data_IF_387709192556
#
_entry.id   IF_387709192556
#
_cell.length_a   1.000
_cell.length_b   1.000
_cell.length_c   1.000
_cell.angle_alpha   90.00
_cell.angle_beta   90.00
_cell.angle_gamma   90.00
#
_symmetry.space_group_name_H-M   'P 1'
#
loop_
_entity.id
_entity.type
_entity.pdbx_description
1 polymer ?
#
# COMPACT_ATOMS: atom_id res chain seq x y z
N UNK A 1 -11.24 5.05 -1.01
CA UNK A 1 -11.14 6.48 -0.24
C UNK A 1 -9.16 6.49 -0.64
N UNK A 2 -8.57 5.77 0.33
CA UNK A 2 -6.80 5.72 -0.13
C UNK A 2 -6.39 5.28 -1.47
N UNK A 3 -6.88 3.97 -1.71
CA UNK A 3 -6.58 3.76 -3.36
C UNK A 3 -6.92 4.53 -4.20
N UNK A 4 -7.94 5.43 -4.14
CA UNK A 4 -8.41 6.68 -5.43
C UNK A 4 -7.24 7.69 -5.55
N UNK A 5 -6.81 7.78 -4.14
CA UNK A 5 -5.91 9.23 -3.87
C UNK A 5 -4.50 8.53 -4.69
N UNK A 6 -4.16 7.42 -4.36
CA UNK A 6 -2.83 6.56 -4.68
C UNK A 6 -2.90 6.53 -6.08
N UNK A 7 -3.78 5.88 -7.00
CA UNK A 7 -4.20 6.18 -8.17
C UNK A 7 -3.71 7.76 -8.64
N UNK A 8 -4.38 8.57 -8.34
CA UNK A 8 -4.60 9.56 -8.67
C UNK A 8 -3.14 10.43 -9.13
N UNK A 9 -2.33 10.23 -7.86
CA UNK A 9 -0.97 11.16 -7.36
C UNK A 9 -0.33 10.42 -8.63
N UNK A 10 -0.17 8.60 -8.82
CA UNK A 10 0.35 8.31 -9.75
C UNK A 10 -0.02 8.65 -11.51
N UNK A 11 -1.25 9.46 -11.27
CA UNK A 11 -1.38 9.84 -13.00
C UNK A 11 -0.92 11.48 -13.07
N UNK A 12 -0.79 11.87 -12.12
CA UNK A 12 -0.25 13.48 -11.91
C UNK A 12 0.72 13.09 -11.87
N UNK A 13 1.74 12.61 -11.60
CA UNK A 13 3.04 11.94 -11.83
C UNK A 13 3.40 11.70 -13.44
N UNK A 14 2.75 10.97 -13.79
CA UNK A 14 2.83 10.46 -15.18
C UNK A 14 2.68 11.60 -16.09
N UNK A 15 1.62 13.30 -15.48
CA UNK A 15 2.08 13.93 -16.43
C UNK A 15 2.32 14.99 -16.44
N UNK A 16 3.16 15.18 -15.30
CA UNK A 16 4.59 16.06 -15.08
C UNK A 16 5.39 14.96 -15.98
N UNK A 17 5.79 14.24 -16.17
CA UNK A 17 6.38 13.20 -17.33
C UNK A 17 6.22 13.91 -18.49
N UNK A 18 5.05 13.51 -19.03
CA UNK A 18 4.56 13.68 -20.26
C UNK A 18 4.96 15.65 -20.57
N UNK A 19 4.56 16.21 -19.27
CA UNK A 19 5.11 17.82 -19.66
C UNK A 19 6.38 17.78 -20.08
N UNK A 20 7.17 17.16 -19.10
CA UNK A 20 8.79 17.58 -19.63
C UNK A 20 8.99 17.19 -20.68
N UNK A 21 8.77 15.49 -21.47
CA UNK A 21 8.60 15.18 -22.94
C UNK A 21 8.53 16.00 -23.85
N UNK A 22 7.08 16.75 -24.02
CA UNK A 22 6.54 17.37 -24.69
C UNK A 22 7.27 19.01 -25.20
N UNK A 23 8.34 19.23 -24.11
CA UNK A 23 9.02 20.33 -24.36
C UNK A 23 9.93 20.27 -25.48
N UNK A 24 10.26 20.84 -26.48
CA UNK A 24 11.10 20.75 -27.27
C UNK A 24 12.56 22.03 -26.92
N UNK A 25 12.13 22.91 -25.85
CA UNK A 25 13.08 23.69 -25.29
C UNK A 25 12.21 23.89 -23.24
N UNK A 26 12.75 23.45 -22.15
CA UNK A 26 12.85 23.22 -21.17
C UNK A 26 12.60 24.65 -20.77
N UNK A 27 11.48 25.28 -19.98
CA UNK A 27 11.35 26.15 -19.71
C UNK A 27 12.00 26.15 -17.64
N UNK A 28 13.14 26.90 -17.54
CA UNK A 28 13.51 26.58 -16.33
C UNK A 28 13.15 26.44 -15.00
N UNK A 29 11.91 27.46 -14.77
CA UNK A 29 11.11 27.90 -13.73
C UNK A 29 9.92 27.06 -13.76
N UNK A 30 9.35 27.12 -14.85
CA UNK A 30 8.08 26.03 -14.95
C UNK A 30 8.88 24.43 -14.85
N UNK A 31 9.78 24.07 -14.97
CA UNK A 31 10.39 22.83 -14.56
C UNK A 31 10.68 23.03 -13.75
N UNK A 32 11.11 24.04 -12.48
CA UNK A 32 11.66 24.07 -11.54
C UNK A 32 10.01 23.36 -10.31
N UNK A 33 8.76 24.29 -10.63
CA UNK A 33 7.72 24.28 -10.10
C UNK A 33 7.03 22.76 -10.25
N UNK A 34 7.35 21.97 -11.56
CA UNK A 34 7.38 20.77 -12.24
C UNK A 34 7.68 19.52 -11.32
N UNK A 35 8.83 19.86 -10.63
CA UNK A 35 9.83 19.17 -10.05
C UNK A 35 9.63 19.09 -8.69
N UNK A 36 8.98 20.15 -7.98
CA UNK A 36 8.62 20.26 -6.92
C UNK A 36 6.98 19.58 -6.54
N UNK A 37 6.25 19.51 -7.66
CA UNK A 37 5.09 18.96 -7.50
C UNK A 37 5.14 17.24 -7.31
N UNK A 38 5.61 17.36 -8.19
CA UNK A 38 6.47 15.47 -8.47
C UNK A 38 6.94 15.14 -6.53
N UNK A 39 7.97 16.21 -6.22
CA UNK A 39 8.16 15.50 -5.10
C UNK A 39 7.20 15.32 -3.85
N UNK A 40 6.25 16.62 -3.93
CA UNK A 40 5.10 16.37 -2.96
C UNK A 40 4.20 15.16 -3.66
N UNK A 41 4.05 15.01 -4.44
CA UNK A 41 3.07 13.42 -5.05
C UNK A 41 3.80 12.56 -4.66
N UNK A 42 4.93 12.45 -5.11
CA UNK A 42 5.86 10.88 -4.19
C UNK A 42 5.63 10.51 -2.67
N UNK A 43 6.24 11.99 -1.90
CA UNK A 43 5.94 11.96 -0.81
C UNK A 43 4.40 11.66 -0.37
N UNK A 44 3.47 11.82 -0.57
CA UNK A 44 2.24 11.72 -0.44
C UNK A 44 1.88 9.92 -0.64
N UNK A 45 2.45 9.61 -1.88
CA UNK A 45 2.33 7.95 -2.86
C UNK A 45 2.63 7.34 -1.92
N UNK A 46 4.25 7.24 -1.16
CA UNK A 46 4.82 6.86 -0.27
C UNK A 46 4.17 6.65 0.85
N UNK A 47 3.66 7.77 1.47
CA UNK A 47 2.59 6.95 2.81
C UNK A 47 1.48 6.36 2.32
N UNK A 48 0.41 6.84 1.37
CA UNK A 48 -0.31 5.56 1.50
C UNK A 48 -0.30 4.22 0.73
N UNK A 49 0.90 4.02 0.14
CA UNK A 49 1.46 2.62 0.14
C UNK A 49 1.93 2.14 1.43
N UNK A 50 2.65 2.92 2.37
CA UNK A 50 3.08 2.33 3.81
C UNK A 50 1.69 2.01 4.43
N UNK A 51 0.42 2.43 4.13
CA UNK A 51 -0.52 2.21 5.28
C UNK A 51 -1.22 1.22 4.72
N UNK A 52 -1.30 0.78 3.47
CA UNK A 52 -1.60 -0.34 2.46
C UNK A 52 -1.07 -1.46 2.99
N UNK A 53 0.77 -1.79 3.27
CA UNK A 53 1.35 -2.19 3.51
C UNK A 53 1.27 -2.81 5.27
N UNK A 54 1.02 -2.17 5.69
CA UNK A 54 0.58 -2.27 7.44
C UNK A 54 -0.98 -2.67 7.25
N UNK A 55 -2.11 -2.84 6.64
CA UNK A 55 -3.10 -3.27 6.35
C UNK A 55 -2.86 -4.64 6.08
N UNK A 56 -2.27 -4.91 4.97
CA UNK A 56 -1.59 -5.83 4.56
C UNK A 56 -1.18 -7.03 5.43
N UNK A 57 -0.32 -6.34 6.46
CA UNK A 57 0.26 -7.62 7.37
C UNK A 57 -0.77 -7.72 8.27
N UNK A 58 -1.46 -6.56 8.81
CA UNK A 58 -2.40 -7.28 9.55
C UNK A 58 -3.58 -8.40 9.54
N UNK A 59 -4.14 -8.45 7.91
CA UNK A 59 -4.45 -9.40 7.23
C UNK A 59 -3.98 -10.51 7.38
N UNK A 60 -2.37 -10.92 7.35
CA UNK A 60 -1.60 -11.90 7.36
C UNK A 60 -1.59 -12.88 8.24
N UNK A 61 -1.49 -11.61 9.63
CA UNK A 61 -1.73 -12.02 10.90
C UNK A 61 -2.80 -12.51 11.26
N UNK A 62 -4.25 -12.22 11.05
CA UNK A 62 -5.71 -12.46 11.14
C UNK A 62 -5.57 -14.20 10.50
N UNK A 63 -5.20 -13.73 9.12
CA UNK A 63 -5.26 -15.45 8.26
C UNK A 63 -4.12 -16.34 9.49
N UNK A 64 -2.82 -16.20 9.47
CA UNK A 64 -2.01 -16.99 10.43
C UNK A 64 -2.80 -17.27 11.73
N UNK A 65 -3.35 -16.64 12.38
CA UNK A 65 -4.07 -16.83 13.90
C UNK A 65 -5.23 -17.59 13.06
N UNK A 66 -6.14 -17.91 12.43
CA UNK A 66 -6.87 -18.91 12.07
C UNK A 66 -6.30 -20.28 11.97
N UNK A 67 -5.20 -20.25 11.14
CA UNK A 67 -4.64 -21.56 11.29
C UNK A 67 -4.09 -22.13 12.71
N UNK A 68 -4.24 -21.31 13.26
CA UNK A 68 -3.48 -22.06 14.61
C UNK A 68 -4.65 -22.00 16.30
N UNK A 69 -5.77 -21.76 15.33
CA UNK A 69 -6.87 -22.01 16.32
C UNK A 69 -7.74 -23.05 16.40
N UNK A 70 -7.91 -24.03 15.05
CA UNK A 70 -8.57 -24.91 14.23
C UNK A 70 -7.51 -26.21 14.94
N UNK A 71 -6.47 -26.59 15.05
CA UNK A 71 -5.72 -27.46 15.80
C UNK A 71 -5.79 -28.15 17.27
N UNK A 72 -6.83 -27.16 18.43
CA UNK A 72 -6.86 -27.21 19.42
C UNK A 72 -8.21 -27.66 19.96
N UNK A 73 -8.81 -28.17 19.36
CA UNK A 73 -10.17 -28.62 20.02
C UNK A 73 -10.68 -30.43 20.01
N UNK A 74 -9.55 -31.29 19.51
CA UNK A 74 -9.97 -32.61 19.29
C UNK A 74 -9.20 -33.57 20.40
N UNK A 75 -9.52 -33.03 21.45
CA UNK A 75 -8.34 -34.10 22.44
C UNK A 75 -8.66 -34.29 23.98
N UNK A 76 -10.21 -34.08 24.77
CA UNK A 76 -10.70 -34.18 25.58
C UNK A 76 -11.43 -35.06 25.71
N UNK A 77 -11.80 -36.28 25.22
CA UNK A 77 -12.87 -37.79 25.62
C UNK A 77 -12.22 -39.02 24.97
N UNK A 78 -11.21 -39.57 25.93
CA UNK A 78 -10.82 -40.48 25.90
C UNK A 78 -10.35 -41.49 27.30
N UNK A 79 -10.66 -40.51 28.17
CA UNK A 79 -9.82 -41.36 29.84
C UNK A 79 -11.60 -41.57 30.31
N UNK A 80 -12.60 -41.49 30.57
CA UNK A 80 -13.72 -42.12 31.18
C UNK A 80 -14.21 -43.56 30.51
N UNK A 81 -13.36 -44.47 29.65
CA UNK A 81 -13.77 -45.58 29.51
C UNK A 81 -12.59 -46.41 30.31
N UNK A 82 -12.20 -46.61 31.59
CA UNK A 82 -11.41 -47.82 31.96
C UNK A 82 -11.90 -47.45 33.38
N UNK A 83 -13.31 -47.34 34.03
CA UNK A 83 -13.62 -48.20 35.31
C UNK A 83 -13.75 -49.86 35.13
#
# INVERSE_FOLDING_TARGET
MAKDRLKDSLKKLKAIVEWFDAQGEVDVEAGLEKVKEGVALIKESKSELKKLENEFEEVKKEFGKIDEEEVGKDNTKSEELSS
#
